data_IF_489887847149
#
_entry.id   IF_489887847149
#
_cell.length_a   1.000
_cell.length_b   1.000
_cell.length_c   1.000
_cell.angle_alpha   90.00
_cell.angle_beta   90.00
_cell.angle_gamma   90.00
#
_symmetry.space_group_name_H-M   'P 1'
#
loop_
_entity.id
_entity.type
_entity.pdbx_description
1 polymer ?
#
# COMPACT_ATOMS: atom_id res chain seq x y z
N UNK A 1 -45.61 -36.86 35.90
CA UNK A 1 -44.64 -37.59 35.01
C UNK A 1 -43.69 -36.82 34.20
N UNK A 2 -42.75 -36.99 33.89
CA UNK A 2 -41.52 -37.58 34.78
C UNK A 2 -40.41 -36.27 34.49
N UNK A 3 -39.17 -36.47 35.30
CA UNK A 3 -37.81 -36.16 36.25
C UNK A 3 -36.98 -36.26 34.84
N UNK A 4 -35.99 -35.89 35.13
CA UNK A 4 -34.89 -35.76 35.34
C UNK A 4 -33.64 -36.00 33.48
N UNK A 5 -32.78 -34.83 33.48
CA UNK A 5 -30.96 -35.15 33.42
C UNK A 5 -30.74 -36.21 32.58
N UNK A 6 -29.86 -35.99 31.76
CA UNK A 6 -28.86 -36.96 30.78
C UNK A 6 -27.94 -35.71 30.13
N UNK A 7 -26.44 -35.16 30.97
CA UNK A 7 -25.32 -34.39 30.40
C UNK A 7 -24.56 -35.98 29.56
N UNK A 8 -23.86 -35.26 28.55
CA UNK A 8 -22.69 -35.37 28.10
C UNK A 8 -22.58 -34.45 26.63
N UNK A 9 -21.19 -34.18 26.54
CA UNK A 9 -20.49 -33.22 25.52
C UNK A 9 -20.20 -33.46 23.67
N UNK A 10 -20.26 -32.93 23.34
CA UNK A 10 -18.83 -31.58 23.34
C UNK A 10 -19.24 -31.15 22.01
N UNK A 11 -18.32 -29.61 21.31
CA UNK A 11 -17.61 -29.47 20.11
C UNK A 11 -19.04 -27.91 19.87
N UNK A 12 -18.70 -26.86 20.06
CA UNK A 12 -18.24 -25.76 19.70
C UNK A 12 -18.09 -24.45 19.67
N UNK A 13 -17.63 -23.61 20.63
CA UNK A 13 -18.06 -22.67 21.01
C UNK A 13 -16.85 -21.25 20.01
N UNK A 14 -17.50 -20.41 19.41
CA UNK A 14 -16.56 -19.73 18.84
C UNK A 14 -15.19 -18.94 19.50
N UNK A 15 -14.40 -18.81 18.96
CA UNK A 15 -13.28 -18.07 19.43
C UNK A 15 -13.22 -16.26 19.42
N UNK A 16 -13.93 -15.66 20.31
CA UNK A 16 -14.54 -14.45 19.93
C UNK A 16 -14.11 -13.68 21.29
N UNK A 17 -13.99 -14.06 22.15
CA UNK A 17 -13.58 -13.51 23.15
C UNK A 17 -12.46 -13.12 24.42
N UNK A 18 -11.76 -13.18 23.49
CA UNK A 18 -10.18 -12.86 24.33
C UNK A 18 -9.73 -11.77 23.79
N UNK A 19 -10.07 -10.82 23.52
CA UNK A 19 -9.43 -9.37 23.11
C UNK A 19 -10.07 -8.48 24.27
N UNK A 20 -10.29 -8.79 25.62
CA UNK A 20 -10.66 -7.56 26.74
C UNK A 20 -9.81 -6.27 26.78
N UNK A 21 -10.44 -5.07 25.65
CA UNK A 21 -9.75 -4.02 25.84
C UNK A 21 -10.63 -3.06 27.04
N UNK A 22 -9.14 -3.35 28.30
CA UNK A 22 -8.93 -2.11 28.86
C UNK A 22 -8.70 -0.79 28.12
N UNK A 23 -9.91 0.02 28.81
CA UNK A 23 -9.56 1.62 27.75
C UNK A 23 -8.42 2.21 28.67
N UNK A 24 -7.61 3.21 27.84
CA UNK A 24 -7.12 4.10 27.84
C UNK A 24 -7.04 4.47 26.88
N UNK A 25 -7.95 6.30 26.41
CA UNK A 25 -7.65 7.19 25.84
C UNK A 25 -6.32 7.34 25.21
N UNK A 26 -5.78 6.99 23.94
CA UNK A 26 -4.87 7.38 23.32
C UNK A 26 -5.05 7.66 21.76
N UNK A 27 -5.40 8.28 21.13
CA UNK A 27 -5.41 8.51 19.99
C UNK A 27 -4.49 8.23 19.04
N UNK A 28 -4.36 7.80 18.37
CA UNK A 28 -3.24 6.83 17.46
C UNK A 28 -2.83 8.26 16.84
N UNK A 29 -2.15 9.16 17.02
CA UNK A 29 -1.42 9.84 16.58
C UNK A 29 0.35 8.77 16.20
N UNK A 30 -0.34 7.80 15.12
CA UNK A 30 0.43 7.04 15.12
C UNK A 30 2.03 7.98 14.51
N UNK A 31 3.01 7.95 15.06
CA UNK A 31 3.65 8.96 14.29
C UNK A 31 4.71 7.81 13.02
N UNK A 32 3.95 8.48 11.80
CA UNK A 32 4.04 8.09 10.71
C UNK A 32 5.29 7.97 9.99
N UNK A 33 6.50 8.03 10.47
CA UNK A 33 7.94 7.42 10.39
C UNK A 33 8.42 6.72 10.57
N UNK A 34 8.14 5.39 10.78
CA UNK A 34 8.80 4.25 11.54
C UNK A 34 10.36 4.56 10.56
N UNK A 35 11.32 4.95 10.93
CA UNK A 35 12.42 4.62 10.56
C UNK A 35 12.87 3.16 10.37
N UNK A 36 13.09 2.50 8.86
CA UNK A 36 13.36 1.16 8.46
C UNK A 36 14.14 0.65 9.72
N UNK A 37 14.28 -0.09 10.70
CA UNK A 37 15.41 -0.66 11.51
C UNK A 37 15.68 -2.51 11.32
N UNK A 38 16.29 -2.88 10.18
CA UNK A 38 15.99 -4.07 9.85
C UNK A 38 17.36 -4.52 10.52
N UNK A 39 17.93 -5.86 10.98
CA UNK A 39 18.85 -6.54 11.57
C UNK A 39 19.59 -6.99 10.11
N UNK A 40 21.40 -6.98 10.05
CA UNK A 40 21.62 -7.42 9.48
C UNK A 40 21.19 -9.02 8.95
N UNK A 41 20.48 -9.93 9.92
CA UNK A 41 20.28 -10.58 9.27
C UNK A 41 18.81 -10.77 8.56
N UNK A 42 17.97 -9.89 8.95
CA UNK A 42 16.96 -9.96 8.12
C UNK A 42 17.04 -8.94 6.87
N UNK A 43 18.16 -7.78 6.64
CA UNK A 43 18.44 -7.80 5.50
C UNK A 43 18.65 -8.58 4.49
N UNK A 44 19.37 -9.18 5.07
CA UNK A 44 19.98 -11.00 4.13
C UNK A 44 18.72 -12.24 3.78
N UNK A 45 17.32 -11.90 4.95
CA UNK A 45 16.37 -12.66 4.60
C UNK A 45 15.44 -11.94 3.53
N UNK A 46 15.24 -11.08 3.40
CA UNK A 46 15.01 -10.19 2.75
C UNK A 46 15.38 -10.24 1.11
N UNK A 47 17.15 -9.89 0.96
CA UNK A 47 17.44 -10.36 -0.56
C UNK A 47 17.28 -11.68 -0.91
N UNK A 48 17.21 -13.02 0.10
CA UNK A 48 17.36 -14.50 -0.26
C UNK A 48 15.66 -14.22 -1.18
N UNK A 49 14.73 -14.19 0.27
CA UNK A 49 13.79 -14.57 -0.29
C UNK A 49 12.85 -13.53 -1.37
N UNK A 50 13.10 -12.34 -1.40
CA UNK A 50 13.23 -11.33 -2.83
C UNK A 50 13.57 -12.04 -3.97
N UNK A 51 15.19 -12.66 -3.85
CA UNK A 51 15.44 -12.81 -5.30
C UNK A 51 14.82 -14.92 -6.12
N UNK A 52 14.34 -15.44 -4.30
CA UNK A 52 13.77 -16.96 -4.98
C UNK A 52 12.08 -16.17 -5.60
N UNK A 53 11.89 -14.97 -5.32
CA UNK A 53 10.43 -14.58 -5.57
C UNK A 53 10.58 -14.04 -6.85
N UNK A 54 11.37 -13.42 -6.69
CA UNK A 54 11.36 -12.89 -8.45
C UNK A 54 12.38 -13.39 -9.58
N UNK A 55 12.46 -14.48 -9.66
CA UNK A 55 12.83 -15.60 -10.60
C UNK A 55 11.92 -15.70 -11.19
N UNK A 56 12.22 -15.90 -13.01
CA UNK A 56 11.43 -15.92 -14.00
C UNK A 56 10.24 -15.02 -13.58
N UNK A 57 9.99 -14.29 -13.05
CA UNK A 57 8.88 -13.42 -13.11
C UNK A 57 8.04 -13.72 -12.17
N UNK A 58 8.21 -14.50 -11.31
CA UNK A 58 6.96 -14.89 -9.85
C UNK A 58 6.82 -13.70 -9.23
N UNK A 59 7.66 -12.76 -8.89
CA UNK A 59 7.38 -11.39 -8.24
C UNK A 59 6.11 -10.75 -9.32
N UNK A 60 6.69 -10.50 -10.20
CA UNK A 60 5.91 -9.51 -11.28
C UNK A 60 4.30 -10.62 -11.63
N UNK A 61 3.90 -11.67 -11.17
CA UNK A 61 2.44 -12.71 -10.56
C UNK A 61 2.41 -11.98 -9.63
N UNK A 62 3.07 -11.96 -9.01
CA UNK A 62 2.50 -12.02 -7.07
C UNK A 62 2.04 -10.53 -6.71
N UNK A 63 2.66 -9.40 -7.67
CA UNK A 63 2.12 -7.83 -7.84
C UNK A 63 0.51 -8.25 -9.07
N UNK A 64 0.98 -8.65 -9.64
CA UNK A 64 -0.86 -8.42 -10.37
C UNK A 64 -1.85 -9.23 -9.01
N UNK A 65 -1.47 -10.24 -8.95
CA UNK A 65 -2.02 -10.60 -7.80
C UNK A 65 -2.79 -9.59 -6.73
N UNK A 66 -1.51 -9.15 -6.22
CA UNK A 66 -2.17 -7.81 -5.15
C UNK A 66 -2.93 -6.83 -6.10
N UNK A 67 -2.52 -6.55 -7.27
CA UNK A 67 -3.58 -5.22 -7.73
C UNK A 67 -4.73 -5.84 -8.06
N UNK A 68 -5.10 -7.27 -8.84
CA UNK A 68 -6.35 -7.87 -8.94
C UNK A 68 -7.36 -7.69 -7.52
N UNK A 69 -6.41 -8.61 -6.36
CA UNK A 69 -7.21 -8.25 -4.91
C UNK A 69 -7.63 -6.58 -4.78
N UNK A 70 -6.80 -5.72 -5.10
CA UNK A 70 -7.15 -4.29 -5.13
C UNK A 70 -8.23 -3.63 -5.83
N UNK A 71 -8.04 -4.25 -6.99
CA UNK A 71 -9.39 -3.85 -7.92
C UNK A 71 -10.96 -4.13 -7.34
N UNK A 72 -10.61 -5.20 -6.63
CA UNK A 72 -12.06 -6.52 -6.15
C UNK A 72 -12.25 -5.27 -4.61
N UNK A 73 -11.39 -4.88 -4.10
CA UNK A 73 -11.68 -4.01 -2.65
C UNK A 73 -12.08 -2.53 -3.07
N UNK A 74 -11.45 -2.21 -4.47
CA UNK A 74 -11.41 -0.49 -4.83
C UNK A 74 -12.39 -0.58 -6.67
N UNK A 75 -13.13 -1.12 -6.59
CA UNK A 75 -13.23 -0.83 -8.63
C UNK A 75 -13.13 0.20 -9.27
N UNK A 76 -13.28 1.35 -9.00
CA UNK A 76 -12.78 2.92 -9.14
C UNK A 76 -11.05 2.78 -9.99
N UNK A 77 -10.43 1.24 -9.09
CA UNK A 77 -8.97 2.11 -9.30
C UNK A 77 -8.75 1.19 -11.47
N UNK A 78 -10.02 1.05 -11.54
CA UNK A 78 -10.02 0.80 -13.42
C UNK A 78 -10.27 2.23 -13.66
N UNK A 79 -10.95 2.84 -13.68
CA UNK A 79 -11.19 4.31 -14.21
C UNK A 79 -10.14 5.24 -14.10
N UNK A 80 -9.17 5.14 -12.86
CA UNK A 80 -7.82 5.92 -12.89
C UNK A 80 -7.01 4.85 -13.51
N UNK A 81 -6.57 3.66 -13.81
CA UNK A 81 -6.12 3.58 -15.14
C UNK A 81 -6.08 4.25 -16.66
N UNK A 82 -7.73 4.49 -16.81
CA UNK A 82 -8.03 4.93 -18.29
C UNK A 82 -8.11 6.50 -17.97
N UNK A 83 -8.32 7.23 -16.99
CA UNK A 83 -8.47 8.10 -17.45
C UNK A 83 -6.54 8.18 -17.23
N UNK A 84 -5.59 8.35 -16.44
CA UNK A 84 -4.57 8.65 -16.57
C UNK A 84 -3.84 8.29 -18.53
N UNK A 85 -4.29 7.33 -18.46
CA UNK A 85 -3.97 6.55 -20.04
C UNK A 85 -4.56 7.68 -20.74
N UNK A 86 -5.93 8.07 -20.98
CA UNK A 86 -6.35 8.86 -21.98
C UNK A 86 -5.49 10.87 -21.65
N UNK A 87 -5.23 11.41 -20.33
CA UNK A 87 -4.71 12.56 -20.20
C UNK A 87 -3.25 12.60 -21.22
N UNK A 88 -2.26 10.99 -20.98
CA UNK A 88 -1.52 10.96 -21.27
C UNK A 88 -1.49 10.81 -22.61
N UNK A 89 -2.43 10.32 -23.33
CA UNK A 89 -2.69 10.36 -24.64
C UNK A 89 -2.46 11.80 -25.08
N UNK A 90 -2.98 12.78 -24.61
CA UNK A 90 -3.10 14.02 -25.25
C UNK A 90 -2.06 15.13 -24.69
N UNK A 91 -1.03 14.39 -23.67
CA UNK A 91 -0.10 15.57 -23.74
C UNK A 91 1.05 14.60 -24.84
N UNK A 92 1.58 16.44 -25.54
CA UNK A 92 2.67 15.95 -26.25
C UNK A 92 4.00 15.39 -26.12
N UNK A 93 4.49 15.54 -24.95
CA UNK A 93 5.52 15.37 -24.08
C UNK A 93 6.10 13.74 -23.91
N UNK A 94 7.09 13.38 -24.66
CA UNK A 94 7.75 12.11 -24.78
C UNK A 94 8.32 12.30 -22.56
N UNK A 95 7.06 12.01 -21.92
CA UNK A 95 7.94 11.45 -20.58
C UNK A 95 8.76 10.58 -20.57
N UNK A 96 10.06 10.48 -20.30
CA UNK A 96 10.65 9.83 -19.35
C UNK A 96 10.50 9.58 -17.73
N UNK A 97 10.92 8.53 -17.04
CA UNK A 97 10.78 7.19 -17.75
C UNK A 97 8.95 6.35 -18.73
N UNK A 98 9.28 5.44 -19.09
CA UNK A 98 7.57 5.15 -19.50
C UNK A 98 6.58 5.12 -19.60
N UNK A 99 5.73 6.33 -19.93
CA UNK A 99 4.40 6.44 -19.34
C UNK A 99 3.83 4.85 -19.48
N UNK A 100 2.97 4.58 -17.52
CA UNK A 100 2.59 3.72 -17.51
C UNK A 100 1.11 3.69 -18.22
N UNK A 101 0.67 2.84 -18.96
CA UNK A 101 -0.52 2.67 -19.60
C UNK A 101 -0.93 1.78 -19.16
N UNK A 102 -0.93 0.91 -18.64
CA UNK A 102 -2.19 -0.18 -18.00
C UNK A 102 -1.73 -0.34 -16.95
N UNK A 103 -2.57 -1.55 -15.94
CA UNK A 103 -1.89 -1.86 -14.71
C UNK A 103 -1.21 -2.88 -14.45
N UNK A 104 -1.04 -3.72 -15.97
CA UNK A 104 0.32 -4.08 -15.75
C UNK A 104 1.63 -3.64 -16.22
N UNK A 105 1.86 -2.85 -16.81
CA UNK A 105 3.00 -1.47 -16.95
C UNK A 105 3.25 -1.46 -15.35
N UNK A 106 2.19 -0.98 -14.81
CA UNK A 106 2.33 -0.55 -13.11
C UNK A 106 2.85 -1.68 -12.08
N UNK A 107 2.85 -3.00 -12.40
CA UNK A 107 2.76 -3.72 -12.01
C UNK A 107 4.50 -3.92 -12.34
N UNK A 108 5.16 -4.10 -13.27
CA UNK A 108 6.90 -3.91 -14.28
C UNK A 108 7.19 -3.05 -12.94
N UNK A 109 6.85 -1.39 -13.50
CA UNK A 109 7.38 -0.22 -12.65
C UNK A 109 7.82 -0.61 -10.79
N UNK A 110 6.28 -1.71 -10.05
CA UNK A 110 6.47 -1.89 -8.68
C UNK A 110 7.23 -3.07 -8.49
N UNK A 111 7.71 -4.01 -9.91
CA UNK A 111 9.26 -5.06 -9.73
C UNK A 111 10.08 -3.99 -9.61
N UNK A 112 10.33 -3.24 -9.95
CA UNK A 112 12.02 -2.69 -10.26
C UNK A 112 11.79 -1.30 -9.24
N UNK A 113 10.51 -1.19 -8.79
CA UNK A 113 10.92 -0.39 -7.38
C UNK A 113 11.16 -1.21 -6.11
N UNK A 114 11.21 -2.45 -6.40
CA UNK A 114 11.09 -3.30 -4.97
C UNK A 114 12.58 -3.99 -5.59
N UNK A 115 12.62 -3.99 -6.77
CA UNK A 115 14.45 -4.48 -6.75
C UNK A 115 15.35 -3.20 -6.44
N UNK A 116 15.16 -2.13 -6.37
CA UNK A 116 15.59 -0.69 -6.16
C UNK A 116 16.23 -0.79 -4.44
N UNK A 117 14.61 -0.84 -3.95
CA UNK A 117 14.41 -0.67 -2.60
C UNK A 117 15.45 -2.59 -1.86
N UNK A 118 15.12 -3.51 -2.32
CA UNK A 118 16.00 -4.67 -1.90
C UNK A 118 17.45 -4.30 -2.34
N UNK A 119 18.02 -3.55 -3.20
CA UNK A 119 19.21 -3.81 -3.25
C UNK A 119 19.86 -2.98 -2.38
N UNK A 120 18.89 -1.85 -2.28
CA UNK A 120 19.84 -0.33 -1.05
C UNK A 120 19.49 -0.46 0.15
N UNK A 121 18.88 -1.98 0.67
CA UNK A 121 18.62 -1.75 2.07
C UNK A 121 19.53 -1.05 3.31
N UNK A 122 20.96 -1.10 2.68
CA UNK A 122 21.99 -0.68 3.92
C UNK A 122 21.62 1.33 3.68
N UNK A 123 21.53 1.27 2.87
CA UNK A 123 21.06 3.16 2.65
C UNK A 123 19.78 3.39 1.86
N UNK A 124 18.73 3.03 2.57
CA UNK A 124 17.13 2.97 1.74
C UNK A 124 16.79 4.30 1.69
N UNK A 125 17.34 5.11 2.35
CA UNK A 125 16.85 7.24 2.62
C UNK A 125 15.91 7.41 1.50
N UNK A 126 17.40 7.06 0.26
CA UNK A 126 16.82 7.99 -0.85
C UNK A 126 15.65 7.12 -1.38
N UNK A 127 15.76 5.86 -1.60
CA UNK A 127 14.64 4.83 -1.88
C UNK A 127 13.38 5.27 -1.17
N UNK A 128 13.31 6.02 -0.13
CA UNK A 128 12.32 5.86 0.46
C UNK A 128 11.46 7.12 0.74
N UNK A 129 12.86 8.27 0.05
CA UNK A 129 12.35 9.60 -0.65
C UNK A 129 11.92 9.44 -1.68
N UNK A 130 12.37 8.59 -2.81
CA UNK A 130 11.34 8.22 -4.38
C UNK A 130 9.76 7.77 -3.30
N UNK A 131 9.81 6.74 -2.62
CA UNK A 131 8.59 6.85 -2.63
C UNK A 131 7.43 7.35 -1.90
N UNK A 132 7.63 8.40 -1.07
CA UNK A 132 7.44 10.06 -0.89
C UNK A 132 6.58 10.45 -2.37
N UNK A 133 7.51 10.58 -2.88
CA UNK A 133 7.76 11.36 -4.25
C UNK A 133 6.72 10.87 -4.91
N UNK A 134 6.54 9.33 -4.98
CA UNK A 134 5.80 8.58 -5.80
C UNK A 134 4.15 8.87 -4.73
N UNK A 135 4.10 8.81 -3.92
CA UNK A 135 2.75 9.61 -3.16
C UNK A 135 2.42 10.42 -3.29
N UNK A 136 2.90 11.85 -3.29
CA UNK A 136 2.72 13.09 -3.88
C UNK A 136 2.49 13.13 -5.14
N UNK A 137 2.64 12.03 -6.33
CA UNK A 137 2.17 11.79 -7.76
C UNK A 137 0.74 11.40 -7.64
N UNK A 138 0.59 9.95 -6.69
CA UNK A 138 -0.64 9.60 -6.62
C UNK A 138 -1.91 10.29 -6.03
N UNK A 139 -1.45 11.07 -5.06
CA UNK A 139 -2.39 12.32 -4.54
C UNK A 139 -2.85 13.62 -5.74
N UNK A 140 -1.42 13.82 -6.71
CA UNK A 140 -2.17 14.34 -7.82
C UNK A 140 -3.73 13.62 -8.77
N UNK A 141 -4.02 12.77 -8.66
CA UNK A 141 -5.15 11.90 -8.95
C UNK A 141 -6.25 11.15 -8.32
N UNK A 142 -6.30 12.67 -7.53
CA UNK A 142 -7.41 12.39 -6.31
C UNK A 142 -8.92 12.75 -7.38
N UNK A 143 -8.52 14.10 -8.55
CA UNK A 143 -9.66 14.06 -9.07
C UNK A 143 -10.18 12.77 -10.09
N UNK A 144 -9.37 11.76 -10.61
CA UNK A 144 -9.37 10.18 -10.95
C UNK A 144 -9.61 9.64 -9.87
N UNK A 145 -10.41 9.69 -8.68
CA UNK A 145 -10.63 9.04 -7.79
C UNK A 145 -9.49 8.26 -6.87
N UNK A 146 -8.34 8.44 -7.29
CA UNK A 146 -7.60 7.95 -6.23
C UNK A 146 -7.65 8.44 -4.71
N UNK A 147 -7.66 7.59 -3.88
CA UNK A 147 -7.74 7.78 -2.65
C UNK A 147 -6.37 7.42 -1.63
N UNK A 148 -6.04 7.78 0.15
CA UNK A 148 -5.31 7.86 0.23
C UNK A 148 -5.47 6.15 0.97
N UNK A 149 -7.10 5.46 1.06
CA UNK A 149 -7.33 4.47 1.55
C UNK A 149 -6.85 3.34 0.32
N UNK A 150 -7.01 3.62 -0.58
CA UNK A 150 -6.19 2.47 -1.91
C UNK A 150 -4.65 2.36 -1.72
N UNK A 151 -3.71 3.37 -1.25
CA UNK A 151 -2.34 2.64 -0.42
C UNK A 151 -2.31 1.82 0.54
N UNK A 152 -3.34 2.01 1.67
CA UNK A 152 -3.11 1.36 2.64
C UNK A 152 -3.98 -0.02 2.08
N UNK A 153 -4.79 -0.20 1.55
CA UNK A 153 -5.36 -1.20 1.04
C UNK A 153 -4.39 -2.30 0.25
N UNK A 154 -3.49 -1.69 -0.59
CA UNK A 154 -2.16 -1.96 -1.21
C UNK A 154 -1.44 -2.92 -0.30
N UNK A 155 -1.09 -1.76 0.98
CA UNK A 155 -0.21 -2.64 2.24
C UNK A 155 -0.61 -3.81 2.69
N UNK A 156 -1.90 -3.59 2.86
CA UNK A 156 -2.43 -4.62 3.95
C UNK A 156 -2.46 -6.12 2.95
N UNK A 157 -2.55 -6.27 1.48
CA UNK A 157 -3.03 -6.98 0.62
C UNK A 157 -1.62 -7.25 0.24
N UNK A 158 -0.45 -6.69 0.25
CA UNK A 158 0.83 -6.96 0.30
C UNK A 158 1.43 -7.75 1.24
N UNK A 159 0.89 -7.40 2.48
CA UNK A 159 1.64 -8.08 3.50
C UNK A 159 0.54 -9.43 3.54
N UNK A 160 -0.59 -9.86 3.11
CA UNK A 160 -0.57 -10.91 3.25
C UNK A 160 -0.38 -11.55 2.03
N UNK A 161 -0.34 -11.51 0.64
CA UNK A 161 0.13 -12.10 -0.33
C UNK A 161 1.52 -12.01 -0.27
N UNK A 162 2.38 -11.76 -0.14
CA UNK A 162 4.07 -11.99 0.53
C UNK A 162 4.11 -12.46 1.28
N UNK A 163 3.96 -12.21 2.50
CA UNK A 163 3.67 -13.54 3.98
C UNK A 163 3.29 -14.74 3.54
N UNK A 164 2.71 -14.98 2.89
CA UNK A 164 1.76 -16.12 2.23
C UNK A 164 2.93 -16.99 1.83
N UNK A 165 3.96 -16.50 0.45
CA UNK A 165 4.62 -17.26 0.14
C UNK A 165 5.44 -18.39 0.99
N UNK A 166 5.48 -19.66 0.20
CA UNK A 166 6.34 -20.32 1.28
C UNK A 166 7.93 -20.02 1.51
N UNK A 167 9.12 -19.26 0.82
CA UNK A 167 10.27 -18.82 0.91
C UNK A 167 10.17 -17.48 1.84
N UNK A 168 8.83 -17.26 2.51
CA UNK A 168 8.37 -16.25 3.92
C UNK A 168 8.04 -16.29 4.72
N UNK A 169 6.65 -17.48 4.88
CA UNK A 169 5.81 -18.04 5.49
C UNK A 169 6.17 -18.84 6.71
N UNK A 170 7.24 -19.66 6.13
CA UNK A 170 7.87 -20.67 6.94
C UNK A 170 9.00 -19.90 8.16
N UNK A 171 9.71 -18.61 7.84
CA UNK A 171 10.43 -18.38 8.43
C UNK A 171 10.51 -16.62 9.51
N UNK A 172 10.05 -17.11 10.84
CA UNK A 172 9.29 -15.63 11.30
C UNK A 172 10.24 -14.38 11.23
N UNK A 173 11.51 -14.61 11.13
CA UNK A 173 12.65 -13.53 10.97
C UNK A 173 12.22 -13.01 9.59
N UNK A 174 12.23 -13.52 8.17
CA UNK A 174 11.67 -13.54 7.04
C UNK A 174 10.29 -13.00 7.24
N UNK A 175 9.62 -13.50 7.88
CA UNK A 175 7.95 -12.68 7.55
C UNK A 175 8.43 -11.06 8.37
N UNK A 176 8.88 -11.11 9.16
CA UNK A 176 8.80 -9.56 10.22
C UNK A 176 9.84 -8.98 9.15
N UNK A 177 10.53 -9.37 8.82
CA UNK A 177 11.24 -8.57 7.66
C UNK A 177 10.56 -7.81 6.82
N UNK A 178 9.94 -8.57 6.35
CA UNK A 178 8.72 -8.10 4.99
C UNK A 178 7.71 -7.81 5.60
N UNK A 179 7.12 -7.92 6.62
CA UNK A 179 6.09 -6.85 7.65
C UNK A 179 6.60 -5.41 7.79
N UNK A 180 7.75 -5.63 8.05
CA UNK A 180 8.55 -3.91 8.34
C UNK A 180 8.80 -3.23 6.87
N UNK A 181 9.57 -3.80 6.41
CA UNK A 181 9.33 -3.54 5.12
C UNK A 181 8.22 -2.67 3.84
N UNK A 182 7.21 -3.60 4.00
CA UNK A 182 6.08 -3.33 3.46
C UNK A 182 4.97 -1.76 4.25
N UNK A 183 5.24 -2.17 5.44
CA UNK A 183 4.33 -0.93 6.40
C UNK A 183 5.54 0.39 5.69
N UNK A 184 6.62 0.46 6.26
CA UNK A 184 7.60 1.11 5.66
C UNK A 184 7.35 1.61 4.48
N UNK A 185 7.07 1.25 3.32
CA UNK A 185 7.08 1.75 1.96
C UNK A 185 5.28 2.31 2.04
N UNK A 186 4.42 1.61 2.60
CA UNK A 186 3.30 2.30 2.50
C UNK A 186 3.09 3.49 3.17
N UNK A 187 3.91 3.55 4.72
CA UNK A 187 4.20 4.75 5.45
C UNK A 187 4.34 6.02 4.30
N UNK A 188 5.58 5.61 3.81
CA UNK A 188 6.48 6.41 2.88
C UNK A 188 5.47 7.08 1.99
N UNK A 189 4.58 6.37 1.11
CA UNK A 189 3.77 6.92 0.18
C UNK A 189 2.93 7.19 0.91
N UNK A 190 2.05 6.92 1.92
CA UNK A 190 0.76 7.85 2.60
C UNK A 190 1.37 9.30 2.72
N UNK A 191 2.49 9.33 3.23
CA UNK A 191 3.22 10.57 3.93
C UNK A 191 3.15 11.34 2.73
N UNK A 192 3.66 11.17 1.62
CA UNK A 192 3.69 12.02 0.44
C UNK A 192 2.61 12.07 0.08
N UNK A 193 1.35 11.25 0.03
CA UNK A 193 0.39 11.49 -0.75
C UNK A 193 -0.85 12.52 0.29
N UNK A 194 -0.74 12.37 1.66
CA UNK A 194 -1.04 13.19 2.57
C UNK A 194 -0.39 14.98 2.54
N UNK A 195 0.46 15.41 2.41
CA UNK A 195 1.31 16.07 2.37
C UNK A 195 0.72 16.91 1.06
N UNK A 196 0.92 16.07 -0.35
CA UNK A 196 0.04 16.61 -1.24
C UNK A 196 -1.25 17.09 -1.55
N UNK A 197 -1.90 16.15 -0.84
CA UNK A 197 -3.74 16.45 -0.27
C UNK A 197 -4.02 17.96 0.35
N UNK A 198 -3.06 17.89 0.93
CA UNK A 198 -3.48 19.36 2.14
C UNK A 198 -2.91 20.43 1.16
N UNK A 199 -1.61 20.47 0.16
CA UNK A 199 -1.29 21.23 -0.48
C UNK A 199 -2.52 21.97 -1.53
N UNK A 200 -2.68 20.68 -2.51
CA UNK A 200 -3.78 21.11 -3.12
C UNK A 200 -5.68 21.80 -2.59
N UNK A 201 -5.73 20.86 -1.42
CA UNK A 201 -6.65 21.55 -0.57
C UNK A 201 -6.86 23.22 -0.49
N UNK A 202 -5.74 23.70 0.36
CA UNK A 202 -4.92 25.01 0.26
C UNK A 202 -5.59 25.60 -0.91
N UNK A 203 -5.04 25.45 -2.03
CA UNK A 203 -4.65 25.90 -3.02
C UNK A 203 -6.36 26.51 -3.72
N UNK A 204 -7.06 25.45 -3.45
CA UNK A 204 -8.25 25.19 -3.94
C UNK A 204 -9.46 26.05 -2.85
N UNK A 205 -8.79 26.34 -1.81
CA UNK A 205 -9.55 27.51 -0.99
C UNK A 205 -9.06 28.62 -1.24
N UNK A 206 -8.04 29.28 -1.63
CA UNK A 206 -7.57 30.74 -1.67
C UNK A 206 -8.31 31.48 -3.25
N UNK A 207 -8.94 30.64 -3.85
CA UNK A 207 -9.82 31.15 -4.98
C UNK A 207 -11.17 31.17 -4.51
N UNK A 208 -11.14 32.72 -4.33
CA UNK A 208 -12.48 33.06 -3.89
C UNK A 208 -13.70 32.86 -5.10
N UNK A 209 -15.00 32.54 -4.92
CA UNK A 209 -15.30 32.82 -6.36
C UNK A 209 -15.78 34.28 -6.83
N UNK A 210 -15.30 34.84 -7.79
CA UNK A 210 -15.50 35.94 -8.58
C UNK A 210 -17.13 36.79 -8.45
N UNK A 211 -17.43 36.98 -7.73
CA UNK A 211 -18.74 37.89 -7.47
C UNK A 211 -18.81 38.78 -8.36
N UNK A 212 -18.34 38.86 -9.43
CA UNK A 212 -18.90 40.08 -10.38
C UNK A 212 -20.26 39.94 -10.40
N UNK A 213 -20.90 39.99 -9.59
CA UNK A 213 -22.50 40.17 -9.60
C UNK A 213 -23.02 42.21 -9.32
N UNK A 214 -22.84 42.52 -10.17
CA UNK A 214 -23.67 44.08 -10.04
C UNK A 214 -23.58 44.57 -11.56
N UNK A 215 -24.52 44.05 -12.33
CA UNK A 215 -26.18 45.76 -12.19
C UNK A 215 -26.05 46.74 -12.93
N UNK A 216 -27.01 46.28 -14.13
CA UNK A 216 -27.79 47.58 -14.69
C UNK A 216 -26.38 48.85 -15.68
#
# INVERSE_FOLDING_TARGET
MLTLLGKLTHFREPLSRQLSLSDTNVTPQINRCAKLNLTPKQRKLLRQSFNAMNSGGTFLKLMEKIFRRLEQKCPDMRSIFLTTAFVNSLSRERQTPPLVKTEHDHCKCMVGIFERLIDNLDNINEQLTMIRHYGEKHAQMAESGFTGAMIEQFGEISVFIIGSQDVVKFNHETVKAWRLLLACVTDEMKVGFDRMTRINGRRNSCNPPNQNGSAN
#
